data_IF_573723997107
#
_entry.id   IF_573723997107
#
_cell.length_a   1.000
_cell.length_b   1.000
_cell.length_c   1.000
_cell.angle_alpha   90.00
_cell.angle_beta   90.00
_cell.angle_gamma   90.00
#
_symmetry.space_group_name_H-M   'P 1'
#
loop_
_entity.id
_entity.type
_entity.pdbx_description
1 polymer ?
#
# COMPACT_ATOMS: atom_id res chain seq x y z
N UNK A 1 60.25 33.62 22.77
CA UNK A 1 58.70 33.44 22.96
C UNK A 1 58.57 33.00 21.72
N UNK A 2 58.00 31.38 21.06
CA UNK A 2 57.48 30.85 20.07
C UNK A 2 55.98 30.55 19.64
N UNK A 3 54.95 32.05 19.36
CA UNK A 3 53.99 31.25 19.03
C UNK A 3 53.60 30.74 17.95
N UNK A 4 52.48 29.95 18.74
CA UNK A 4 52.02 28.10 17.56
C UNK A 4 50.51 28.81 17.21
N UNK A 5 50.54 28.90 15.56
CA UNK A 5 49.42 29.33 14.73
C UNK A 5 48.61 27.52 14.84
N UNK A 6 47.42 27.96 14.92
CA UNK A 6 46.67 26.51 14.94
C UNK A 6 45.96 26.97 13.97
N UNK A 7 45.77 26.14 12.74
CA UNK A 7 45.04 26.57 11.88
C UNK A 7 43.78 25.31 11.50
N UNK A 8 42.56 25.72 11.43
CA UNK A 8 41.97 25.28 11.67
C UNK A 8 41.06 25.04 10.48
N UNK A 9 41.14 23.80 10.12
CA UNK A 9 40.83 23.41 8.69
C UNK A 9 38.82 22.68 9.09
N UNK A 10 38.20 24.36 8.28
CA UNK A 10 37.02 24.02 7.62
C UNK A 10 36.65 22.81 7.19
N UNK A 11 35.57 21.86 7.67
CA UNK A 11 35.72 20.53 6.94
C UNK A 11 34.07 20.72 6.59
N UNK A 12 33.87 21.20 5.11
CA UNK A 12 32.64 21.40 3.86
C UNK A 12 31.74 20.16 3.78
N UNK A 13 30.98 20.03 4.39
CA UNK A 13 29.97 18.66 4.19
C UNK A 13 29.05 19.11 2.59
N UNK A 14 29.90 18.37 1.89
CA UNK A 14 28.66 18.52 0.43
C UNK A 14 27.42 17.29 0.59
N UNK A 15 26.04 18.47 1.10
CA UNK A 15 24.72 17.71 1.07
C UNK A 15 24.52 17.05 -0.86
N UNK A 16 24.32 15.83 -0.78
CA UNK A 16 24.08 15.93 -1.85
C UNK A 16 22.85 16.03 -2.17
N UNK A 17 22.19 16.83 -3.68
CA UNK A 17 20.70 16.77 -3.67
C UNK A 17 20.32 15.10 -4.27
N UNK A 18 19.08 14.50 -3.17
CA UNK A 18 18.75 13.40 -3.69
C UNK A 18 17.47 13.74 -5.05
N UNK A 19 17.96 13.10 -5.73
CA UNK A 19 17.00 13.27 -7.33
C UNK A 19 16.12 12.81 -6.83
N UNK A 20 14.76 13.35 -7.89
CA UNK A 20 13.56 12.94 -7.90
C UNK A 20 13.67 11.94 -8.47
N UNK A 21 12.60 10.80 -7.99
CA UNK A 21 12.47 9.36 -8.87
C UNK A 21 12.14 9.74 -10.49
N UNK A 22 13.11 9.41 -11.00
CA UNK A 22 13.18 10.07 -12.39
C UNK A 22 12.16 9.51 -13.36
N UNK A 23 11.04 10.10 -14.71
CA UNK A 23 10.42 9.49 -14.99
C UNK A 23 10.23 8.55 -15.70
N UNK A 24 11.84 7.81 -15.72
CA UNK A 24 11.88 6.20 -16.41
C UNK A 24 11.78 5.12 -15.16
N UNK A 25 11.33 5.44 -13.99
CA UNK A 25 11.32 4.61 -13.21
C UNK A 25 9.92 4.08 -12.85
N UNK A 26 8.91 5.53 -13.17
CA UNK A 26 7.05 5.39 -13.59
C UNK A 26 7.05 4.51 -14.73
N UNK A 27 7.34 4.71 -16.07
CA UNK A 27 6.99 4.20 -17.02
C UNK A 27 7.42 2.46 -16.92
N UNK A 28 8.71 2.12 -16.22
CA UNK A 28 9.29 0.65 -16.29
C UNK A 28 8.19 0.15 -15.10
N UNK A 29 7.47 0.89 -14.31
CA UNK A 29 6.04 -0.08 -13.35
C UNK A 29 5.39 -0.14 -14.24
N UNK A 30 4.93 1.21 -15.35
CA UNK A 30 3.63 0.77 -15.98
C UNK A 30 4.14 -0.33 -17.37
N UNK A 31 5.15 -0.54 -17.52
CA UNK A 31 5.20 -1.28 -18.39
C UNK A 31 5.41 -2.74 -17.77
N UNK A 32 5.91 -3.13 -16.74
CA UNK A 32 5.74 -4.08 -16.10
C UNK A 32 4.75 -4.84 -15.65
N UNK A 33 3.45 -3.29 -15.03
CA UNK A 33 2.33 -3.93 -14.93
C UNK A 33 1.57 -4.31 -16.21
N UNK A 34 1.77 -3.45 -17.85
CA UNK A 34 1.15 -4.07 -18.65
C UNK A 34 1.22 -5.49 -18.95
N UNK A 35 2.72 -6.17 -19.30
CA UNK A 35 2.97 -7.39 -19.20
C UNK A 35 2.51 -8.25 -18.35
N UNK A 36 2.35 -8.02 -16.71
CA UNK A 36 1.98 -8.98 -15.66
C UNK A 36 0.13 -9.30 -16.33
N UNK A 37 -0.57 -8.23 -16.63
CA UNK A 37 -1.88 -8.27 -16.61
C UNK A 37 -2.04 -9.04 -17.59
N UNK A 38 -1.30 -9.35 -18.71
CA UNK A 38 -0.97 -10.25 -19.86
C UNK A 38 -1.35 -11.70 -19.57
N UNK A 39 -0.74 -11.70 -18.50
CA UNK A 39 -0.68 -13.47 -17.95
C UNK A 39 -2.00 -13.45 -16.93
N UNK A 40 -2.38 -12.62 -16.26
CA UNK A 40 -3.72 -12.88 -15.17
C UNK A 40 -4.67 -13.74 -16.09
N UNK A 41 -4.93 -14.89 -15.22
CA UNK A 41 -6.38 -15.34 -16.11
C UNK A 41 -7.46 -14.22 -15.66
N UNK A 42 -8.34 -14.68 -16.84
CA UNK A 42 -9.59 -13.82 -16.86
C UNK A 42 -10.84 -14.73 -16.60
N UNK A 43 -11.12 -14.23 -15.73
CA UNK A 43 -12.55 -15.42 -15.54
C UNK A 43 -14.22 -14.68 -14.74
N UNK A 44 -14.88 -15.27 -14.51
CA UNK A 44 -16.15 -14.80 -13.79
C UNK A 44 -15.88 -14.84 -12.40
N UNK A 45 -16.68 -13.54 -11.22
CA UNK A 45 -16.24 -14.33 -10.11
C UNK A 45 -17.16 -15.37 -9.83
N UNK A 46 -15.93 -15.96 -8.60
CA UNK A 46 -16.75 -17.07 -7.52
C UNK A 46 -18.21 -16.61 -6.50
N UNK A 47 -18.49 -17.54 -6.36
CA UNK A 47 -19.32 -16.98 -5.34
C UNK A 47 -18.76 -16.41 -4.32
N UNK A 48 -19.49 -15.70 -3.02
CA UNK A 48 -19.39 -14.87 -1.71
C UNK A 48 -19.66 -15.85 -0.66
N UNK A 49 -19.90 -16.79 -1.37
CA UNK A 49 -20.74 -17.91 -0.27
C UNK A 49 -18.99 -18.09 0.91
N UNK A 50 -19.66 -18.14 2.36
CA UNK A 50 -18.24 -18.44 3.12
C UNK A 50 -16.91 -17.48 3.24
N UNK A 51 -17.58 -16.75 3.04
CA UNK A 51 -16.77 -15.05 3.02
C UNK A 51 -16.82 -14.53 4.45
N UNK A 52 -15.78 -14.47 5.30
CA UNK A 52 -15.66 -13.23 6.12
C UNK A 52 -14.44 -13.24 6.43
N UNK A 53 -14.04 -11.70 6.81
CA UNK A 53 -12.80 -11.27 7.27
C UNK A 53 -12.06 -11.95 7.98
N UNK A 54 -12.56 -12.92 9.07
CA UNK A 54 -12.00 -13.73 9.68
C UNK A 54 -11.40 -14.94 8.76
N UNK A 55 -12.01 -15.54 7.52
CA UNK A 55 -11.35 -16.20 7.11
C UNK A 55 -9.19 -15.77 6.52
N UNK A 56 -9.68 -14.56 6.75
CA UNK A 56 -8.05 -14.19 6.38
C UNK A 56 -7.06 -14.03 7.96
N UNK A 57 -7.54 -14.64 8.55
CA UNK A 57 -6.67 -14.61 9.81
C UNK A 57 -7.18 -13.77 11.63
N UNK A 58 -6.54 -13.40 12.06
CA UNK A 58 -6.27 -12.02 13.11
C UNK A 58 -5.81 -11.22 12.43
N UNK A 59 -6.54 -9.91 12.51
CA UNK A 59 -6.59 -8.28 11.66
C UNK A 59 -5.25 -7.92 12.26
N UNK A 60 -4.12 -7.54 11.22
CA UNK A 60 -2.85 -6.58 11.37
C UNK A 60 -1.97 -7.43 12.82
N UNK A 61 -1.70 -8.95 12.77
CA UNK A 61 -0.95 -9.63 13.11
C UNK A 61 0.42 -9.61 12.39
N UNK A 62 1.00 -9.64 13.40
CA UNK A 62 2.70 -9.74 12.94
C UNK A 62 3.04 -11.05 13.07
N UNK A 63 2.43 -12.12 13.15
CA UNK A 63 2.87 -13.68 12.50
C UNK A 63 2.37 -14.11 11.33
N UNK A 64 2.94 -13.56 10.55
CA UNK A 64 2.96 -13.29 8.67
C UNK A 64 4.69 -13.43 8.31
N UNK A 65 4.80 -14.17 7.02
CA UNK A 65 5.43 -14.46 6.41
C UNK A 65 5.98 -13.61 5.51
N UNK A 66 5.56 -12.63 5.03
CA UNK A 66 5.29 -11.39 4.36
C UNK A 66 6.41 -10.43 5.05
N UNK A 67 6.89 -9.48 4.19
CA UNK A 67 7.43 -8.10 4.55
C UNK A 67 7.08 -7.92 5.84
N UNK A 68 7.92 -7.25 7.18
CA UNK A 68 7.48 -6.79 8.25
C UNK A 68 6.96 -7.48 9.17
N UNK A 69 6.65 -8.97 8.63
CA UNK A 69 6.23 -9.76 9.86
C UNK A 69 7.33 -10.20 10.58
N UNK A 70 7.11 -10.54 11.97
CA UNK A 70 7.66 -10.96 13.39
C UNK A 70 8.77 -9.83 13.58
N UNK A 71 8.50 -8.90 13.51
CA UNK A 71 9.46 -7.41 13.55
C UNK A 71 9.28 -7.12 15.06
N UNK A 72 7.79 -7.66 15.62
CA UNK A 72 7.30 -7.15 17.04
C UNK A 72 5.94 -5.82 16.53
N UNK A 73 6.27 -5.27 15.98
CA UNK A 73 4.98 -4.59 15.10
C UNK A 73 3.72 -5.01 14.94
N UNK A 74 2.53 -4.49 14.86
CA UNK A 74 1.65 -5.25 14.44
C UNK A 74 1.09 -4.11 13.17
N UNK A 75 0.77 -5.25 12.04
CA UNK A 75 1.04 -4.60 10.27
C UNK A 75 0.70 -3.28 9.84
N UNK A 76 -0.65 -2.70 11.19
CA UNK A 76 -1.54 -1.42 11.06
C UNK A 76 -0.09 -0.29 11.05
N UNK A 77 0.53 -0.22 12.40
CA UNK A 77 1.83 0.37 12.57
C UNK A 77 2.76 0.24 11.65
N UNK A 78 3.05 -1.15 11.36
CA UNK A 78 4.00 -0.87 10.17
C UNK A 78 3.84 0.12 8.91
N UNK A 79 2.43 0.01 8.50
CA UNK A 79 2.03 0.79 7.00
C UNK A 79 1.71 2.49 7.59
N UNK A 80 0.99 2.41 8.86
CA UNK A 80 1.22 3.92 9.37
C UNK A 80 2.97 4.60 9.39
N UNK A 81 3.92 3.99 9.66
CA UNK A 81 5.07 3.87 9.85
C UNK A 81 5.62 4.46 8.34
N UNK A 82 5.34 3.68 7.32
CA UNK A 82 5.95 3.85 5.86
C UNK A 82 5.04 4.97 5.00
N UNK A 83 3.90 5.12 5.82
CA UNK A 83 3.09 5.88 4.47
C UNK A 83 2.90 7.35 5.40
N UNK A 84 3.13 7.89 6.80
CA UNK A 84 3.32 8.76 7.27
C UNK A 84 4.22 9.46 7.33
N UNK A 85 4.79 10.59 7.45
CA UNK A 85 5.99 11.72 7.51
C UNK A 85 5.42 12.22 8.98
N UNK A 86 6.63 12.77 9.91
CA UNK A 86 6.37 13.53 10.86
C UNK A 86 5.93 12.75 12.23
N UNK A 87 5.80 11.92 12.08
CA UNK A 87 5.75 10.15 13.24
C UNK A 87 5.92 11.02 14.41
N UNK A 88 5.04 10.87 15.55
CA UNK A 88 5.12 10.51 16.99
C UNK A 88 5.04 9.09 17.17
N UNK A 89 5.92 8.57 18.17
CA UNK A 89 5.28 7.34 18.66
C UNK A 89 5.56 7.20 20.08
N UNK A 90 4.25 5.98 20.60
CA UNK A 90 4.53 5.74 22.12
C UNK A 90 5.94 5.56 22.82
N UNK A 91 6.67 6.26 23.70
CA UNK A 91 7.65 6.24 24.57
C UNK A 91 8.65 4.69 24.69
N UNK A 92 9.70 4.46 24.34
CA UNK A 92 10.59 3.46 24.98
C UNK A 92 10.42 2.21 25.33
N UNK A 93 8.90 1.69 25.56
CA UNK A 93 9.10 -0.22 25.66
C UNK A 93 8.34 -0.59 24.36
N UNK A 94 7.31 0.72 23.48
CA UNK A 94 6.35 0.35 22.42
C UNK A 94 6.81 0.93 21.56
N UNK A 95 7.75 0.91 20.67
CA UNK A 95 8.28 2.22 19.23
C UNK A 95 7.32 2.29 18.65
N UNK A 96 6.63 0.19 18.07
CA UNK A 96 5.94 0.44 17.16
C UNK A 96 4.62 1.63 16.89
N UNK A 97 3.80 1.78 18.05
CA UNK A 97 2.40 2.46 17.97
C UNK A 97 2.51 4.17 17.83
N UNK A 98 2.79 3.86 16.68
CA UNK A 98 2.33 5.66 16.01
C UNK A 98 1.03 6.23 16.32
N UNK A 99 1.07 7.53 17.18
CA UNK A 99 0.34 8.43 17.94
C UNK A 99 -0.26 9.41 17.09
N UNK A 100 0.87 9.87 15.95
CA UNK A 100 0.54 10.95 15.12
C UNK A 100 1.55 10.91 14.05
N UNK A 101 1.20 11.64 13.23
CA UNK A 101 1.91 12.09 11.52
C UNK A 101 0.92 12.46 10.59
N UNK A 102 1.36 13.18 9.71
CA UNK A 102 0.76 13.53 8.41
C UNK A 102 1.09 13.08 7.10
N UNK A 103 -0.56 12.23 6.91
CA UNK A 103 -0.52 11.18 5.00
C UNK A 103 -0.66 12.73 4.69
N UNK A 104 0.41 12.36 3.04
CA UNK A 104 0.30 12.60 1.94
C UNK A 104 -1.32 12.02 1.22
N UNK A 105 -2.54 11.67 1.16
CA UNK A 105 -3.43 10.58 0.95
C UNK A 105 -3.44 10.57 -0.16
N UNK A 106 -3.00 9.58 -1.24
CA UNK A 106 -2.83 9.05 -2.57
C UNK A 106 -3.96 9.05 -3.28
N UNK A 107 -5.04 8.43 -2.48
CA UNK A 107 -6.49 8.62 -3.10
C UNK A 107 -7.48 9.63 -3.43
N UNK A 108 -7.09 10.97 -2.22
CA UNK A 108 -7.41 12.54 -2.58
C UNK A 108 -6.66 13.11 -3.19
N UNK A 109 -5.47 13.08 -2.90
CA UNK A 109 -4.29 14.23 -2.86
C UNK A 109 -4.57 15.05 -1.93
N UNK A 110 -5.23 14.82 -0.80
CA UNK A 110 -5.31 15.59 0.58
C UNK A 110 -4.14 15.75 1.15
N UNK A 111 -3.98 16.39 2.11
CA UNK A 111 -3.13 16.01 3.50
C UNK A 111 -3.91 16.12 4.65
N UNK A 112 -3.16 15.27 5.39
CA UNK A 112 -4.58 14.56 6.69
C UNK A 112 -3.73 14.52 7.78
N UNK A 113 -4.03 15.01 8.81
CA UNK A 113 -3.16 14.54 10.27
C UNK A 113 -4.18 13.46 10.76
N UNK A 114 -3.01 12.74 10.99
CA UNK A 114 -2.78 11.37 12.08
C UNK A 114 -2.94 12.19 13.78
N UNK A 115 -4.13 11.29 13.78
CA UNK A 115 -4.28 11.74 15.82
C UNK A 115 -4.85 9.87 16.26
N UNK A 116 -4.24 9.29 17.17
CA UNK A 116 -4.57 8.02 17.23
C UNK A 116 -5.41 8.81 18.52
N UNK A 117 -6.77 7.69 18.57
CA UNK A 117 -7.62 8.18 19.23
C UNK A 117 -9.30 7.49 19.06
N UNK A 118 -10.17 7.45 19.99
CA UNK A 118 -11.14 6.63 19.68
C UNK A 118 -11.93 7.19 18.76
N UNK A 119 -11.99 8.49 18.63
CA UNK A 119 -12.94 9.08 17.29
C UNK A 119 -12.02 9.53 16.45
N UNK A 120 -10.80 9.35 16.26
CA UNK A 120 -9.63 10.38 15.60
C UNK A 120 -9.11 9.32 14.70
N UNK A 121 -8.88 8.03 15.18
CA UNK A 121 -8.36 7.14 14.44
C UNK A 121 -8.81 6.77 12.46
N UNK A 122 -9.97 6.79 13.10
CA UNK A 122 -10.55 6.86 11.27
C UNK A 122 -10.46 7.51 10.33
N UNK A 123 -10.03 8.59 10.52
CA UNK A 123 -9.49 9.67 9.90
C UNK A 123 -7.98 9.41 8.61
N UNK A 124 -7.29 8.24 9.18
CA UNK A 124 -6.68 7.47 8.17
C UNK A 124 -6.82 5.86 8.30
N UNK A 125 -7.41 5.38 7.63
CA UNK A 125 -7.69 4.11 7.60
C UNK A 125 -6.90 2.90 6.58
N UNK A 126 -5.84 1.97 7.10
CA UNK A 126 -5.62 1.11 6.00
C UNK A 126 -6.27 0.19 4.90
N UNK A 127 -5.97 1.14 3.71
CA UNK A 127 -7.09 -0.29 2.74
C UNK A 127 -6.45 -1.31 2.06
N UNK A 128 -6.62 -2.63 1.92
CA UNK A 128 -6.57 -3.70 1.30
C UNK A 128 -6.83 -3.32 -0.30
N UNK A 129 -5.25 -2.76 -1.30
CA UNK A 129 -5.36 -2.46 -2.45
C UNK A 129 -6.41 -3.01 -3.67
N UNK A 130 -6.33 -4.62 -3.04
CA UNK A 130 -7.18 -5.74 -3.66
C UNK A 130 -7.63 -6.64 -2.58
N UNK A 131 -9.16 -5.94 -2.16
CA UNK A 131 -10.36 -6.31 -0.92
C UNK A 131 -10.25 -7.58 -0.56
N UNK A 132 -10.12 -7.67 0.34
CA UNK A 132 -10.27 -8.94 0.59
C UNK A 132 -11.40 -10.29 -0.03
N UNK A 133 -12.76 -9.27 0.28
CA UNK A 133 -13.73 -9.90 -0.28
C UNK A 133 -13.58 -10.40 -2.10
N UNK A 134 -12.99 -8.97 -2.66
CA UNK A 134 -12.61 -9.44 -4.01
C UNK A 134 -11.79 -10.28 -4.55
N UNK A 135 -10.35 -10.59 -3.31
CA UNK A 135 -9.63 -11.57 -3.49
C UNK A 135 -10.41 -13.37 -2.92
N UNK A 136 -11.28 -13.29 -2.68
CA UNK A 136 -12.04 -14.13 -2.12
C UNK A 136 -12.57 -14.55 -3.03
N UNK A 137 -13.57 -13.48 -3.90
CA UNK A 137 -14.07 -14.27 -5.35
C UNK A 137 -13.30 -14.13 -6.08
N UNK A 138 -12.10 -13.87 -6.40
CA UNK A 138 -11.05 -13.89 -7.50
C UNK A 138 -9.72 -14.72 -7.32
N UNK A 139 -9.96 -16.05 -6.19
CA UNK A 139 -9.08 -16.89 -6.32
C UNK A 139 -8.81 -17.41 -4.56
N UNK A 140 -8.72 -16.35 -3.44
CA UNK A 140 -8.15 -16.48 -2.20
C UNK A 140 -9.00 -17.37 -1.37
N UNK A 141 -10.37 -18.08 -1.96
CA UNK A 141 -11.22 -19.22 -1.17
C UNK A 141 -10.53 -20.38 -1.51
N UNK A 142 -9.43 -20.57 -2.42
CA UNK A 142 -8.67 -21.71 -2.12
C UNK A 142 -7.77 -21.92 -1.97
N UNK A 143 -7.24 -20.93 -1.41
CA UNK A 143 -5.80 -20.71 -0.44
C UNK A 143 -5.81 -21.85 0.81
N UNK A 144 -4.73 -21.95 1.19
CA UNK A 144 -4.75 -22.25 2.99
C UNK A 144 -4.90 -20.94 3.90
N UNK A 145 -5.58 -21.37 5.53
CA UNK A 145 -5.15 -20.01 5.75
C UNK A 145 -3.51 -19.22 5.53
N UNK A 146 -2.57 -20.07 5.74
CA UNK A 146 -1.58 -19.07 5.79
C UNK A 146 -1.34 -18.32 4.75
N UNK A 147 -1.44 -18.76 3.14
CA UNK A 147 -1.40 -17.87 2.21
C UNK A 147 -2.82 -16.80 2.39
N UNK A 148 -3.84 -16.86 3.11
CA UNK A 148 -4.98 -15.76 2.99
C UNK A 148 -4.52 -14.60 4.56
N UNK A 149 -3.74 -15.14 5.06
CA UNK A 149 -3.19 -14.58 6.45
C UNK A 149 -2.27 -13.58 6.10
N UNK A 150 -1.24 -14.24 5.33
CA UNK A 150 0.05 -13.35 4.49
C UNK A 150 -0.49 -12.50 3.53
N UNK A 151 -1.38 -12.57 2.75
CA UNK A 151 -2.31 -11.53 1.82
C UNK A 151 -2.86 -10.30 2.59
N UNK A 152 -3.59 -10.94 3.67
CA UNK A 152 -4.36 -9.69 4.19
C UNK A 152 -3.36 -8.48 5.01
N UNK A 153 -2.10 -9.12 5.46
CA UNK A 153 -0.94 -8.38 5.92
C UNK A 153 0.01 -8.17 5.09
N UNK A 154 0.03 -8.35 3.59
CA UNK A 154 1.16 -7.93 2.75
C UNK A 154 1.59 -6.30 2.62
N UNK A 155 2.83 -6.26 3.27
CA UNK A 155 2.72 -4.23 2.60
C UNK A 155 2.51 -3.72 1.22
N UNK A 156 2.53 -4.84 0.24
CA UNK A 156 2.26 -4.28 -1.22
C UNK A 156 0.84 -4.61 -1.42
N UNK A 157 0.23 -5.21 -0.83
CA UNK A 157 -1.50 -4.84 -0.74
C UNK A 157 -1.92 -3.84 -0.09
N UNK A 158 -0.97 -3.77 0.98
CA UNK A 158 -1.53 -2.22 1.74
C UNK A 158 -1.06 -0.76 1.55
N UNK A 159 -2.21 -0.15 2.02
CA UNK A 159 -1.76 1.74 1.97
C UNK A 159 -2.78 2.61 3.10
N UNK A 160 -2.24 3.15 3.61
CA UNK A 160 -2.77 4.20 4.43
C UNK A 160 -3.16 5.10 3.60
N UNK A 161 -4.42 5.85 3.82
CA UNK A 161 -5.30 6.26 2.86
C UNK A 161 -6.65 7.17 3.97
N UNK A 162 -7.55 7.61 3.16
CA UNK A 162 -8.41 8.75 3.51
C UNK A 162 -9.83 8.19 4.05
N UNK A 163 -10.15 7.65 5.27
CA UNK A 163 -11.14 6.92 5.82
C UNK A 163 -12.64 6.85 5.15
N UNK A 164 -13.15 7.91 4.96
CA UNK A 164 -13.86 8.58 4.29
C UNK A 164 -13.93 7.44 2.99
N UNK A 165 -12.94 8.04 1.78
CA UNK A 165 -12.66 7.15 0.92
C UNK A 165 -12.52 6.24 0.95
N UNK A 166 -11.67 5.21 1.85
CA UNK A 166 -11.35 3.60 1.89
C UNK A 166 -13.22 3.55 2.35
N UNK A 167 -14.17 3.96 2.90
CA UNK A 167 -15.55 3.20 2.82
C UNK A 167 -16.04 3.30 1.96
N UNK A 168 -15.96 4.11 1.11
CA UNK A 168 -16.51 4.57 -0.34
C UNK A 168 -16.00 3.90 -1.68
N UNK A 169 -14.73 2.90 -1.23
CA UNK A 169 -14.55 1.69 -1.94
C UNK A 169 -14.78 0.49 -1.62
N UNK A 170 -14.96 0.25 -0.53
CA UNK A 170 -15.82 -1.09 -0.11
C UNK A 170 -14.55 -2.02 -0.18
N UNK A 171 -15.69 -3.06 -1.53
CA UNK A 171 -15.06 -4.11 -2.01
C UNK A 171 -14.86 -3.90 -3.53
N UNK A 172 -14.74 -2.74 -4.17
CA UNK A 172 -14.86 -2.32 -5.21
C UNK A 172 -13.26 -2.65 -6.14
N UNK A 173 -13.68 -2.93 -7.61
CA UNK A 173 -12.34 -3.35 -8.36
C UNK A 173 -12.15 -2.16 -9.37
N UNK A 174 -11.05 -2.20 -9.93
CA UNK A 174 -11.14 -1.24 -10.99
C UNK A 174 -12.26 -0.91 -11.98
N UNK A 175 -12.89 -2.18 -12.40
CA UNK A 175 -14.27 -1.76 -12.99
C UNK A 175 -15.42 -1.15 -12.22
N UNK A 176 -15.14 -1.22 -10.86
CA UNK A 176 -16.54 0.09 -10.00
C UNK A 176 -16.07 1.06 -9.40
N UNK A 177 -14.92 1.32 -9.08
CA UNK A 177 -13.61 2.13 -8.03
C UNK A 177 -12.39 2.45 -8.86
N UNK A 178 -12.28 3.62 -8.20
CA UNK A 178 -11.19 4.43 -8.79
C UNK A 178 -11.20 5.54 -8.17
N UNK A 179 -9.35 5.70 -6.81
CA UNK A 179 -9.45 7.01 -6.77
C UNK A 179 -9.82 8.00 -7.27
N UNK A 180 -10.53 9.22 -6.50
CA UNK A 180 -10.65 10.93 -6.90
C UNK A 180 -9.33 11.06 -7.46
N UNK A 181 -8.42 11.47 -6.72
CA UNK A 181 -7.08 11.49 -7.01
C UNK A 181 -6.59 10.64 -8.76
N UNK A 182 -7.02 11.73 -9.89
CA UNK A 182 -6.21 10.90 -10.96
C UNK A 182 -5.34 10.42 -10.90
N UNK A 183 -3.97 11.65 -10.74
CA UNK A 183 -3.05 10.98 -10.96
C UNK A 183 -2.27 9.92 -10.35
N UNK A 184 -2.79 9.91 -9.12
CA UNK A 184 -2.59 7.97 -8.67
C UNK A 184 -3.03 6.63 -9.25
N UNK A 185 -3.94 6.93 -10.18
CA UNK A 185 -5.03 5.39 -10.49
C UNK A 185 -3.57 5.11 -11.39
N UNK A 186 -2.68 5.28 -12.31
CA UNK A 186 -1.73 5.10 -12.90
C UNK A 186 -0.57 3.70 -11.83
N UNK A 187 -0.44 4.30 -10.83
CA UNK A 187 0.34 3.56 -9.65
C UNK A 187 -0.64 2.74 -9.24
N UNK A 188 -2.13 2.92 -8.66
CA UNK A 188 -2.60 2.12 -8.04
C UNK A 188 -3.16 1.33 -8.20
N UNK A 189 -3.65 0.86 -10.45
CA UNK A 189 -3.60 -0.02 -11.01
C UNK A 189 -2.43 -1.04 -10.99
N UNK A 190 -1.64 -0.20 -11.18
CA UNK A 190 -0.13 -1.10 -11.48
C UNK A 190 0.80 -2.17 -10.01
N UNK A 191 -0.29 -1.34 -9.21
CA UNK A 191 -0.30 -2.23 -7.71
C UNK A 191 -1.04 -3.35 -7.65
N UNK A 192 -2.15 -3.21 -8.55
CA UNK A 192 -3.56 -4.11 -8.15
C UNK A 192 -3.00 -5.21 -9.28
N UNK A 193 -2.57 -4.97 -9.85
CA UNK A 193 -1.72 -5.83 -10.95
C UNK A 193 -0.63 -6.85 -10.65
N UNK A 194 0.10 -6.10 -10.16
CA UNK A 194 1.11 -6.82 -9.12
C UNK A 194 0.86 -7.69 -8.27
N UNK A 195 -0.31 -7.17 -6.96
CA UNK A 195 -0.76 -7.94 -6.26
C UNK A 195 -1.44 -8.94 -6.73
N UNK A 196 -2.35 -8.82 -7.39
CA UNK A 196 -2.78 -9.57 -8.06
C UNK A 196 -2.37 -11.32 -9.13
N UNK A 197 -1.20 -10.77 -10.07
CA UNK A 197 -0.33 -11.54 -10.16
C UNK A 197 0.69 -12.63 -9.44
N UNK A 198 1.33 -11.46 -8.12
CA UNK A 198 1.95 -12.38 -7.02
C UNK A 198 1.23 -13.40 -6.32
N UNK A 199 -0.27 -13.57 -5.90
CA UNK A 199 -0.87 -14.42 -5.52
C UNK A 199 -1.13 -15.34 -5.88
N UNK A 200 -1.38 -15.22 -7.53
CA UNK A 200 -2.50 -15.93 -8.35
C UNK A 200 -3.91 -15.86 -8.32
N UNK A 201 -4.29 -14.39 -8.03
CA UNK A 201 -5.59 -14.32 -8.38
C UNK A 201 -6.23 -14.30 -9.78
N UNK A 202 -7.13 -13.96 -10.09
CA UNK A 202 -7.88 -13.47 -11.63
C UNK A 202 -8.18 -12.56 -11.46
N UNK A 203 -8.47 -11.60 -12.53
CA UNK A 203 -9.79 -10.64 -12.89
C UNK A 203 -10.92 -10.84 -13.60
N UNK A 204 -12.02 -10.28 -13.33
CA UNK A 204 -13.01 -10.52 -14.13
C UNK A 204 -12.95 -9.96 -15.71
N UNK A 205 -13.67 -10.14 -16.72
CA UNK A 205 -13.40 -9.28 -18.05
C UNK A 205 -13.54 -8.04 -17.49
N UNK A 206 -14.83 -7.25 -16.98
CA UNK A 206 -14.52 -5.39 -16.69
C UNK A 206 -13.42 -4.68 -16.15
N UNK A 207 -12.78 -5.82 -15.23
CA UNK A 207 -11.89 -5.68 -14.48
C UNK A 207 -10.35 -5.63 -15.64
N UNK A 208 -10.74 -6.54 -16.10
CA UNK A 208 -9.05 -6.03 -17.11
C UNK A 208 -9.12 -5.17 -18.23
N UNK A 209 -10.36 -4.77 -18.62
CA UNK A 209 -10.59 -4.03 -20.11
C UNK A 209 -10.40 -2.72 -18.98
N UNK A 210 -10.39 -2.26 -17.50
CA UNK A 210 -10.58 -1.26 -17.23
C UNK A 210 -9.12 -1.07 -16.75
N UNK A 211 -8.60 -2.16 -16.38
CA UNK A 211 -6.78 -2.26 -16.05
C UNK A 211 -6.19 -1.52 -17.18
N UNK A 212 -6.45 -2.56 -18.43
CA UNK A 212 -6.06 -2.18 -19.82
C UNK A 212 -5.47 -1.09 -20.35
N UNK A 213 -7.01 -0.46 -20.29
CA UNK A 213 -7.15 1.02 -20.68
C UNK A 213 -6.68 1.95 -20.25
N UNK A 214 -6.06 1.89 -18.69
CA UNK A 214 -5.68 3.12 -17.87
C UNK A 214 -5.01 2.68 -17.99
N UNK A 215 -3.93 1.70 -17.91
CA UNK A 215 -2.34 1.55 -18.21
C UNK A 215 -1.84 1.98 -19.71
N UNK A 216 -2.83 1.54 -20.55
CA UNK A 216 -2.53 2.53 -22.24
C UNK A 216 -1.90 3.69 -21.99
N UNK A 217 -3.22 3.92 -21.22
CA UNK A 217 -2.84 5.47 -21.35
C UNK A 217 -2.13 5.98 -19.94
N UNK A 218 -0.99 5.40 -19.42
CA UNK A 218 0.00 5.74 -18.39
C UNK A 218 1.07 5.69 -19.14
N UNK A 219 0.79 4.60 -20.10
CA UNK A 219 2.32 4.76 -20.74
C UNK A 219 3.06 5.57 -21.96
N UNK A 220 1.92 6.99 -22.12
CA UNK A 220 2.12 7.48 -23.17
C UNK A 220 2.79 9.16 -23.16
#
# INVERSE_FOLDING_TARGET
>A
MIARIVAAAAALTLVAPVAPASADTATSVVTAAISALDTIPVKGRAPKTGYSRAQFGEAWTDDVSVEYGHNGCDTRNDILRRDLVDITVKSATSSCKVLTGVLYDPYTGKTINFQRGKDTSDAVQIDHIVPLSNAWQTGAQQWDALKRRDFANDPRNLQATDGPTNQSKGDGDVATWLPPNKSYRCTYVARIVTVKAIYGLWVTPPEHDAMARILSNCAG
#
